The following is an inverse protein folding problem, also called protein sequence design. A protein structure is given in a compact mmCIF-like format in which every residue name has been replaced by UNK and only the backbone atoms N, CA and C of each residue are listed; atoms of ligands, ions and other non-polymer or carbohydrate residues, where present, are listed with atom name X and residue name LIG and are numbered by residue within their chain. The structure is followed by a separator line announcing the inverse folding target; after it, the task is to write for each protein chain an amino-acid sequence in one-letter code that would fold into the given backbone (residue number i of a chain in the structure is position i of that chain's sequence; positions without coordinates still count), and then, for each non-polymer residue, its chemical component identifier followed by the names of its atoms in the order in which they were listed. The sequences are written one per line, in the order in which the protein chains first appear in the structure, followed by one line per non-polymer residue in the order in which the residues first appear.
data_IF_086733592513
#
_entry.id   IF_086733592513
#
_cell.length_a   1.000
_cell.length_b   1.000
_cell.length_c   1.000
_cell.angle_alpha   90.00
_cell.angle_beta   90.00
_cell.angle_gamma   90.00
#
_symmetry.space_group_name_H-M   'P 1'
#
loop_
_entity.id
_entity.type
_entity.pdbx_description
1 polymer ?
#
# COMPACT_ATOMS: atom_id res chain seq x y z
N UNK A 1 46.17 -12.16 13.95
CA UNK A 1 46.29 -11.31 14.22
C UNK A 1 44.88 -10.00 14.73
N UNK A 2 45.05 -8.78 14.86
CA UNK A 2 44.04 -8.11 15.04
C UNK A 2 43.47 -7.03 14.27
N UNK A 3 42.19 -6.76 13.67
CA UNK A 3 41.83 -5.87 13.00
C UNK A 3 41.26 -4.51 13.61
N UNK A 4 41.43 -3.49 13.91
CA UNK A 4 40.66 -2.42 14.77
C UNK A 4 39.05 -1.89 13.18
N UNK A 5 37.68 -1.52 14.08
CA UNK A 5 36.94 -0.67 14.39
C UNK A 5 37.51 0.45 14.26
N UNK A 6 37.33 1.19 12.62
CA UNK A 6 37.61 2.56 12.67
C UNK A 6 35.83 3.34 12.93
N UNK A 7 35.73 4.47 14.13
CA UNK A 7 34.60 4.62 14.32
C UNK A 7 34.94 6.35 13.89
N UNK A 8 33.95 6.68 12.67
CA UNK A 8 33.92 7.71 12.75
C UNK A 8 32.98 9.03 13.19
N UNK A 9 33.31 9.93 13.75
CA UNK A 9 32.65 10.90 14.68
C UNK A 9 32.28 11.54 13.24
N UNK A 10 30.42 11.86 14.01
CA UNK A 10 29.88 12.67 13.39
C UNK A 10 29.43 14.30 14.08
N UNK A 11 29.68 15.23 14.03
CA UNK A 11 29.04 16.08 14.75
C UNK A 11 27.97 16.70 15.03
N UNK A 12 27.44 17.36 16.14
CA UNK A 12 26.25 17.77 16.38
C UNK A 12 25.94 18.84 16.32
N UNK A 13 24.78 19.24 15.43
CA UNK A 13 24.86 20.98 15.07
C UNK A 13 23.56 21.08 16.20
N UNK A 14 23.58 22.43 17.03
CA UNK A 14 22.64 22.63 17.99
C UNK A 14 21.28 23.28 17.17
N UNK A 15 20.32 22.87 17.88
CA UNK A 15 18.98 23.87 17.30
C UNK A 15 19.61 25.36 17.99
N UNK A 16 18.84 26.39 17.26
CA UNK A 16 18.20 27.88 17.83
C UNK A 16 17.34 27.57 18.81
N UNK A 17 17.44 28.36 19.78
CA UNK A 17 16.21 28.38 20.80
C UNK A 17 15.19 29.47 20.22
N UNK A 18 14.48 29.49 20.98
CA UNK A 18 13.38 30.65 20.81
C UNK A 18 13.41 31.26 22.22
N UNK A 19 13.26 32.65 22.13
CA UNK A 19 13.15 33.44 23.52
C UNK A 19 11.27 33.60 24.07
N UNK A 20 11.77 33.77 25.27
CA UNK A 20 10.62 33.88 26.15
C UNK A 20 9.84 35.13 25.89
N UNK A 21 8.62 35.94 25.55
CA UNK A 21 8.11 36.66 25.68
C UNK A 21 7.05 37.16 26.71
N UNK A 22 7.05 38.23 27.92
CA UNK A 22 6.92 38.68 28.87
C UNK A 22 5.11 39.21 29.09
N UNK A 23 5.40 38.53 29.80
CA UNK A 23 2.98 39.28 30.45
C UNK A 23 3.06 40.31 30.70
N UNK A 24 1.94 41.03 29.84
CA UNK A 24 1.48 42.29 30.28
C UNK A 24 0.73 42.31 31.27
N UNK A 25 0.75 42.85 32.58
CA UNK A 25 0.01 42.75 33.80
C UNK A 25 -0.06 44.28 34.16
N UNK A 26 -1.47 44.75 34.28
CA UNK A 26 -2.06 46.30 34.74
C UNK A 26 -2.80 46.49 36.57
N UNK A 27 -1.98 47.42 36.88
CA UNK A 27 -2.19 47.42 38.31
C UNK A 27 -3.58 47.25 39.17
N UNK A 28 -3.46 46.98 40.13
CA UNK A 28 -4.11 47.39 41.22
C UNK A 28 -3.66 47.94 42.30
N UNK A 29 -3.55 48.80 43.27
CA UNK A 29 -2.97 49.28 44.57
C UNK A 29 -3.57 48.79 45.93
N UNK A 30 -2.43 48.53 46.53
CA UNK A 30 -3.25 47.83 47.87
C UNK A 30 -2.48 48.40 49.41
N UNK A 31 -1.41 49.43 49.83
CA UNK A 31 -1.37 50.49 51.14
C UNK A 31 -0.83 49.52 52.11
N UNK A 32 0.29 49.75 52.67
CA UNK A 32 0.64 49.91 54.32
C UNK A 32 1.52 48.59 54.68
N UNK A 33 2.26 48.45 55.52
CA UNK A 33 2.77 49.62 56.55
C UNK A 33 4.23 49.13 56.85
N UNK A 34 4.84 50.11 57.81
CA UNK A 34 6.06 49.93 58.49
C UNK A 34 7.76 48.94 58.38
N UNK A 35 8.57 48.85 58.51
CA UNK A 35 9.52 50.34 59.44
C UNK A 35 10.85 50.48 59.23
N UNK A 36 11.68 51.08 58.75
CA UNK A 36 12.93 51.83 58.88
C UNK A 36 14.09 50.70 58.95
N UNK A 37 15.43 51.16 59.13
CA UNK A 37 16.52 50.71 58.45
C UNK A 37 18.10 50.84 59.80
N UNK A 38 18.90 51.40 58.90
CA UNK A 38 19.63 51.81 58.36
C UNK A 38 21.29 51.38 57.60
N UNK A 39 21.99 52.04 57.02
CA UNK A 39 23.40 51.83 56.88
C UNK A 39 24.15 50.55 56.41
N UNK A 40 25.35 50.58 55.13
CA UNK A 40 25.93 51.59 54.63
C UNK A 40 27.14 51.00 53.77
N UNK A 41 28.25 51.41 52.92
CA UNK A 41 28.51 52.74 52.19
C UNK A 41 29.54 53.22 51.00
N UNK A 42 29.08 53.65 49.75
CA UNK A 42 30.44 54.26 49.04
C UNK A 42 30.79 53.55 47.89
N UNK A 43 31.38 53.40 47.26
CA UNK A 43 31.34 54.56 45.90
C UNK A 43 32.67 54.49 45.09
N UNK A 44 32.32 55.28 44.19
CA UNK A 44 33.20 55.51 43.04
C UNK A 44 33.76 55.45 42.07
N UNK A 45 33.88 55.85 40.40
CA UNK A 45 34.02 55.82 39.46
C UNK A 45 35.33 55.44 38.25
N UNK A 46 35.61 56.03 36.71
CA UNK A 46 36.16 55.68 35.40
C UNK A 46 37.33 56.70 35.55
N UNK A 47 37.86 56.59 34.45
CA UNK A 47 37.47 56.96 33.05
C UNK A 47 37.31 57.02 31.55
N UNK A 48 36.70 57.89 30.85
CA UNK A 48 36.83 58.00 29.43
C UNK A 48 37.71 57.42 28.51
N UNK A 49 37.46 57.60 27.35
CA UNK A 49 37.67 58.55 26.39
C UNK A 49 36.64 57.58 24.96
N UNK A 50 36.13 59.06 24.64
CA UNK A 50 36.54 59.53 23.29
C UNK A 50 37.19 59.41 21.48
N UNK A 51 37.62 58.92 20.39
CA UNK A 51 35.98 60.11 19.86
C UNK A 51 35.99 59.48 18.42
N UNK A 52 35.17 59.66 17.40
CA UNK A 52 34.38 60.93 16.85
C UNK A 52 33.34 60.91 15.69
N UNK A 53 33.27 61.60 14.21
CA UNK A 53 32.83 61.20 13.94
C UNK A 53 32.89 62.78 12.25
N UNK A 54 32.94 63.04 11.12
CA UNK A 54 31.18 62.63 10.28
C UNK A 54 31.25 62.59 8.71
N UNK A 55 30.41 62.65 7.97
CA UNK A 55 29.82 62.78 6.95
C UNK A 55 30.02 61.64 5.96
N UNK A 56 28.74 61.67 4.66
CA UNK A 56 27.96 62.90 4.44
C UNK A 56 27.22 62.07 3.15
N UNK A 57 25.63 61.60 2.75
CA UNK A 57 24.85 62.46 2.15
C UNK A 57 24.39 62.52 0.97
N UNK A 58 23.26 62.57 0.44
CA UNK A 58 22.05 62.67 -0.57
C UNK A 58 22.20 61.09 -1.62
N UNK A 59 21.69 60.36 -2.79
CA UNK A 59 20.16 61.13 -2.99
C UNK A 59 19.02 60.00 -3.70
N UNK A 60 17.80 60.01 -3.27
CA UNK A 60 17.20 59.28 -3.79
C UNK A 60 16.23 60.10 -5.40
N UNK A 61 15.91 59.78 -5.88
CA UNK A 61 13.92 59.83 -6.37
C UNK A 61 13.88 57.88 -6.50
N UNK A 62 12.52 57.77 -7.21
CA UNK A 62 11.30 57.92 -7.14
C UNK A 62 10.20 57.10 -7.82
N UNK A 63 9.06 55.97 -7.20
CA UNK A 63 7.91 55.88 -7.65
C UNK A 63 7.85 55.08 -9.16
N UNK A 64 6.91 54.28 -9.91
CA UNK A 64 6.11 53.53 -9.44
C UNK A 64 5.06 52.67 -10.63
N UNK A 65 4.17 51.79 -11.41
CA UNK A 65 3.70 50.45 -9.53
C UNK A 65 4.11 49.36 -11.00
N UNK A 66 3.14 48.18 -9.78
CA UNK A 66 2.84 47.26 -10.56
C UNK A 66 2.91 46.76 -11.85
N UNK A 67 2.67 45.50 -12.38
CA UNK A 67 1.77 44.40 -13.12
C UNK A 67 1.22 43.27 -12.38
N UNK A 68 0.14 42.73 -12.11
CA UNK A 68 -0.38 41.95 -11.71
C UNK A 68 -1.01 40.45 -12.52
N UNK A 69 -0.21 39.56 -12.27
CA UNK A 69 -0.38 37.75 -12.48
C UNK A 69 -1.10 36.76 -11.46
N UNK A 70 -1.63 36.25 -12.06
CA UNK A 70 -2.08 35.04 -10.99
C UNK A 70 -1.31 34.03 -10.52
N UNK A 71 -1.07 33.83 -9.23
CA UNK A 71 -0.97 32.37 -8.80
C UNK A 71 -2.00 31.46 -8.74
N UNK A 72 -2.28 31.05 -9.87
CA UNK A 72 -3.01 29.95 -9.61
C UNK A 72 -2.26 28.14 -8.41
N UNK A 73 -2.54 28.48 -7.45
CA UNK A 73 -1.84 27.89 -6.47
C UNK A 73 -2.55 26.24 -6.66
N UNK A 74 -1.77 25.52 -7.53
CA UNK A 74 -2.01 24.10 -7.69
C UNK A 74 -1.27 23.38 -6.43
N UNK A 75 -2.69 23.08 -5.35
CA UNK A 75 -2.11 22.09 -4.36
C UNK A 75 -2.04 20.70 -4.72
N UNK A 76 -0.23 20.78 -4.53
CA UNK A 76 0.39 19.01 -4.98
C UNK A 76 0.12 18.35 -3.78
N UNK A 77 -0.94 17.85 -3.18
CA UNK A 77 -0.97 16.91 -2.51
C UNK A 77 -0.20 15.66 -2.49
N UNK A 78 1.03 16.10 -1.79
CA UNK A 78 2.09 15.18 -2.06
C UNK A 78 1.24 13.56 -1.02
N UNK A 79 1.14 12.73 -1.37
CA UNK A 79 0.71 10.98 -0.98
C UNK A 79 2.00 10.54 -0.69
N UNK A 80 2.56 10.26 0.73
CA UNK A 80 3.63 9.99 0.58
C UNK A 80 4.00 8.59 -0.07
N UNK A 81 5.27 8.22 -0.10
CA UNK A 81 5.64 6.96 -0.64
C UNK A 81 5.39 5.81 0.30
N UNK A 82 4.34 4.96 -0.03
CA UNK A 82 4.28 4.47 0.95
C UNK A 82 5.18 2.99 1.44
N UNK A 83 5.70 2.47 2.79
CA UNK A 83 6.69 1.66 2.85
C UNK A 83 5.83 0.47 3.00
N UNK A 84 6.15 -0.16 1.93
CA UNK A 84 5.13 -1.78 2.01
C UNK A 84 6.51 -2.66 2.82
N UNK A 85 6.12 -3.38 3.09
CA UNK A 85 7.12 -4.09 4.34
C UNK A 85 8.29 -5.40 3.74
N UNK A 86 8.91 -5.56 4.88
CA UNK A 86 9.93 -7.01 4.67
C UNK A 86 9.71 -8.40 4.42
N UNK A 87 9.42 -8.53 2.95
CA UNK A 87 9.76 -10.04 2.38
C UNK A 87 11.12 -10.79 2.76
N UNK A 88 11.48 -11.14 3.91
CA UNK A 88 12.71 -12.12 4.31
C UNK A 88 12.42 -13.02 3.52
N UNK A 89 13.76 -13.26 2.46
CA UNK A 89 14.14 -14.53 1.55
C UNK A 89 14.24 -16.23 2.38
N UNK A 90 13.09 -16.82 2.69
CA UNK A 90 13.28 -18.16 3.41
C UNK A 90 14.39 -19.21 2.46
N UNK A 91 15.76 -18.87 3.45
CA UNK A 91 16.50 -20.04 2.86
C UNK A 91 16.22 -21.60 2.75
N UNK A 92 16.09 -21.94 1.50
CA UNK A 92 15.42 -23.55 1.36
C UNK A 92 16.96 -24.50 2.39
N UNK A 93 16.35 -24.99 3.11
CA UNK A 93 17.43 -26.31 3.99
C UNK A 93 17.31 -27.47 3.19
N UNK A 94 18.23 -28.21 2.46
CA UNK A 94 17.77 -29.61 1.54
C UNK A 94 17.10 -30.61 2.87
N UNK A 95 15.99 -30.79 2.84
CA UNK A 95 15.58 -31.86 3.19
C UNK A 95 16.41 -33.52 2.89
N UNK A 96 17.34 -34.13 3.94
CA UNK A 96 17.48 -35.43 3.34
C UNK A 96 16.38 -36.61 3.31
N UNK A 97 16.30 -37.61 1.90
CA UNK A 97 15.54 -38.68 2.46
C UNK A 97 15.60 -39.28 3.41
N UNK A 98 14.63 -40.23 4.32
CA UNK A 98 14.76 -41.44 4.63
C UNK A 98 13.11 -41.53 4.21
N UNK A 99 13.27 -43.31 4.50
CA UNK A 99 11.82 -43.63 3.64
C UNK A 99 11.66 -44.80 4.61
N UNK A 100 10.41 -45.57 3.77
CA UNK A 100 9.92 -46.45 3.95
C UNK A 100 9.18 -47.32 5.42
N UNK A 101 7.86 -47.39 5.07
CA UNK A 101 6.98 -48.64 5.30
C UNK A 101 6.43 -48.09 6.83
N UNK A 102 5.09 -48.06 6.35
CA UNK A 102 3.79 -49.77 7.06
C UNK A 102 2.91 -49.50 6.52
N UNK A 103 2.53 -50.45 6.51
CA UNK A 103 0.99 -50.22 5.60
C UNK A 103 -0.60 -51.52 6.48
N UNK A 104 -1.83 -50.88 6.70
CA UNK A 104 -2.74 -51.47 7.55
C UNK A 104 -3.79 -50.53 6.78
N UNK A 105 -4.54 -50.51 6.79
CA UNK A 105 -5.63 -51.71 6.68
C UNK A 105 -7.11 -51.07 5.89
N UNK A 106 -7.68 -52.82 5.03
CA UNK A 106 -8.88 -52.27 4.41
C UNK A 106 -10.08 -52.98 5.20
N UNK A 107 -11.06 -52.20 5.45
CA UNK A 107 -12.64 -52.65 5.60
C UNK A 107 -13.60 -52.16 5.31
N UNK A 108 -14.75 -53.29 5.04
CA UNK A 108 -15.98 -52.96 4.00
C UNK A 108 -17.23 -52.37 4.76
N UNK A 109 -17.81 -51.78 4.17
CA UNK A 109 -19.36 -51.43 4.07
C UNK A 109 -19.83 -51.41 2.85
N UNK A 110 -21.07 -52.00 2.41
CA UNK A 110 -22.02 -52.23 1.31
C UNK A 110 -22.91 -51.28 0.70
N UNK A 111 -23.02 -51.37 -0.08
CA UNK A 111 -24.59 -51.03 -0.99
C UNK A 111 -25.37 -50.11 -1.25
N UNK A 112 -25.65 -49.80 -2.20
CA UNK A 112 -26.84 -48.69 -2.71
C UNK A 112 -28.21 -48.98 -2.51
N UNK A 113 -29.23 -48.33 -3.23
CA UNK A 113 -30.11 -48.74 -4.05
C UNK A 113 -30.16 -46.92 -5.42
N UNK A 114 -29.61 -47.56 -6.05
CA UNK A 114 -30.31 -46.51 -7.35
C UNK A 114 -30.98 -46.71 -8.01
N UNK A 115 -32.30 -45.31 -7.64
CA UNK A 115 -33.75 -45.41 -8.08
C UNK A 115 -33.83 -44.24 -8.66
N UNK A 116 -33.19 -43.02 -7.93
CA UNK A 116 -33.49 -41.62 -8.25
C UNK A 116 -33.05 -41.26 -9.48
N UNK A 117 -32.48 -41.76 -10.08
CA UNK A 117 -31.04 -40.74 -11.39
C UNK A 117 -32.00 -40.47 -12.41
N UNK A 118 -32.53 -41.50 -12.39
CA UNK A 118 -33.32 -42.03 -13.92
C UNK A 118 -34.44 -41.12 -14.55
N UNK A 119 -35.09 -40.31 -13.95
CA UNK A 119 -35.84 -39.81 -14.00
C UNK A 119 -35.84 -38.24 -14.78
N UNK A 120 -34.54 -37.54 -14.00
CA UNK A 120 -34.56 -36.21 -14.14
C UNK A 120 -33.74 -36.32 -15.76
N UNK A 121 -33.28 -37.42 -16.39
CA UNK A 121 -32.58 -37.58 -17.51
C UNK A 121 -33.97 -37.35 -18.79
N UNK A 122 -35.19 -38.02 -18.07
CA UNK A 122 -36.36 -37.59 -19.63
C UNK A 122 -36.72 -36.20 -19.35
N UNK A 123 -36.96 -35.92 -19.01
CA UNK A 123 -37.77 -34.20 -18.92
C UNK A 123 -36.62 -33.29 -19.66
N UNK A 124 -35.02 -33.93 -19.44
CA UNK A 124 -34.29 -33.29 -20.05
C UNK A 124 -34.16 -32.90 -21.96
N UNK A 125 -34.57 -33.89 -22.82
CA UNK A 125 -35.12 -33.98 -23.65
C UNK A 125 -36.31 -33.77 -24.15
N UNK A 126 -37.19 -33.48 -23.80
CA UNK A 126 -38.49 -32.93 -24.62
C UNK A 126 -38.51 -31.32 -24.55
N UNK A 127 -37.70 -30.75 -24.01
CA UNK A 127 -37.22 -29.30 -24.40
C UNK A 127 -36.84 -28.95 -25.58
N UNK A 128 -36.29 -28.76 -25.95
CA UNK A 128 -35.95 -29.15 -27.92
C UNK A 128 -37.17 -29.18 -28.58
N UNK A 129 -38.17 -29.87 -28.38
CA UNK A 129 -39.28 -30.67 -29.24
C UNK A 129 -40.33 -29.20 -29.42
N UNK A 130 -40.59 -28.26 -28.51
CA UNK A 130 -41.34 -27.39 -28.05
C UNK A 130 -41.04 -26.33 -28.44
N UNK A 131 -39.91 -25.70 -28.85
CA UNK A 131 -39.45 -24.50 -29.32
C UNK A 131 -39.56 -25.26 -31.14
N UNK A 132 -39.52 -25.73 -31.55
CA UNK A 132 -39.53 -26.23 -33.18
C UNK A 132 -40.85 -26.34 -33.42
N UNK A 133 -42.15 -25.19 -33.22
CA UNK A 133 -43.22 -25.88 -34.46
C UNK A 133 -43.08 -24.32 -34.83
N UNK A 134 -43.52 -24.80 -36.21
CA UNK A 134 -43.31 -23.67 -37.35
C UNK A 134 -44.60 -22.40 -37.37
N UNK A 135 -44.54 -21.18 -37.50
CA UNK A 135 -45.53 -20.47 -37.22
C UNK A 135 -45.73 -19.72 -38.69
N UNK A 136 -47.15 -20.22 -39.53
CA UNK A 136 -47.59 -19.85 -40.63
C UNK A 136 -47.22 -18.39 -41.07
N UNK A 137 -46.62 -18.14 -42.01
CA UNK A 137 -46.24 -17.06 -42.80
C UNK A 137 -47.94 -16.38 -42.70
N UNK A 138 -48.19 -14.89 -41.92
CA UNK A 138 -48.96 -13.93 -41.89
C UNK A 138 -48.74 -12.92 -43.30
N UNK A 139 -49.11 -12.71 -43.47
CA UNK A 139 -49.72 -12.28 -45.07
C UNK A 139 -49.60 -10.24 -44.78
N UNK A 140 -48.13 -10.16 -45.39
CA UNK A 140 -47.92 -8.68 -45.72
C UNK A 140 -48.63 -8.22 -46.32
N UNK A 141 -49.33 -6.83 -45.28
CA UNK A 141 -50.35 -5.52 -45.92
C UNK A 141 -49.50 -4.93 -46.53
N UNK A 142 -49.92 -4.46 -47.97
CA UNK A 142 -49.11 -3.08 -48.13
C UNK A 142 -49.38 -1.92 -46.98
N UNK A 143 -48.15 -1.23 -47.28
CA UNK A 143 -47.84 0.35 -46.41
C UNK A 143 -47.91 1.34 -47.60
N UNK A 144 -48.77 2.45 -47.46
CA UNK A 144 -48.89 3.52 -48.54
C UNK A 144 -47.57 4.19 -48.22
N UNK A 145 -47.14 4.62 -49.24
CA UNK A 145 -45.85 5.51 -50.05
C UNK A 145 -45.58 6.49 -48.87
N UNK A 146 -44.63 6.72 -48.51
CA UNK A 146 -44.46 8.09 -47.88
C UNK A 146 -44.24 9.40 -48.76
N UNK A 147 -45.13 10.58 -48.43
CA UNK A 147 -44.59 11.43 -49.04
C UNK A 147 -43.21 12.16 -48.88
N UNK A 148 -42.70 13.19 -49.96
CA UNK A 148 -41.20 13.60 -49.65
C UNK A 148 -41.09 14.53 -48.24
N UNK A 149 -40.25 13.75 -47.65
CA UNK A 149 -39.51 14.61 -46.45
C UNK A 149 -38.00 15.14 -46.94
N UNK A 150 -37.93 16.14 -46.28
CA UNK A 150 -36.64 17.00 -46.95
C UNK A 150 -35.53 15.92 -46.33
N UNK A 151 -34.18 15.62 -47.47
CA UNK A 151 -33.25 14.61 -47.01
C UNK A 151 -32.13 15.49 -46.13
N UNK A 152 -32.57 15.40 -45.24
CA UNK A 152 -31.39 16.02 -43.72
C UNK A 152 -30.58 14.73 -43.59
N UNK A 153 -29.62 14.23 -44.22
CA UNK A 153 -28.67 13.22 -44.10
C UNK A 153 -27.92 13.45 -42.89
N UNK A 154 -28.07 12.77 -41.44
CA UNK A 154 -27.51 13.19 -40.42
C UNK A 154 -26.16 11.92 -40.83
N UNK A 155 -25.01 12.54 -40.72
CA UNK A 155 -23.66 11.90 -40.95
C UNK A 155 -23.45 10.87 -40.06
N UNK A 156 -23.75 9.81 -40.76
CA UNK A 156 -23.24 7.97 -40.16
C UNK A 156 -21.94 8.70 -39.32
N UNK A 157 -21.48 8.56 -38.04
CA UNK A 157 -20.36 8.51 -37.52
C UNK A 157 -19.54 7.53 -38.20
N UNK A 158 -18.41 8.27 -38.81
CA UNK A 158 -17.54 7.48 -39.29
C UNK A 158 -16.51 6.43 -38.09
N UNK A 159 -16.35 5.30 -38.22
CA UNK A 159 -15.86 4.39 -37.67
C UNK A 159 -14.78 4.91 -36.88
N UNK A 160 -14.49 5.00 -35.55
CA UNK A 160 -13.77 5.98 -35.12
C UNK A 160 -12.07 5.09 -35.21
N UNK A 161 -11.37 5.32 -35.84
CA UNK A 161 -9.84 4.72 -36.53
C UNK A 161 -9.10 4.74 -35.01
N UNK A 162 -9.15 3.13 -34.35
CA UNK A 162 -8.27 2.80 -33.60
C UNK A 162 -7.09 3.33 -33.21
N UNK A 163 -6.84 4.51 -32.30
CA UNK A 163 -5.46 4.96 -31.91
C UNK A 163 -5.08 4.00 -30.78
N UNK A 164 -4.06 3.58 -31.96
CA UNK A 164 -2.91 2.82 -31.22
C UNK A 164 -1.65 3.69 -30.75
N UNK A 165 -2.08 3.82 -29.40
CA UNK A 165 -1.20 4.81 -28.48
C UNK A 165 0.14 3.50 -28.74
N UNK A 166 1.69 4.18 -28.48
CA UNK A 166 3.37 3.60 -28.51
C UNK A 166 2.69 3.27 -26.73
N UNK A 167 3.62 2.26 -26.52
CA UNK A 167 3.99 1.29 -24.79
C UNK A 167 4.65 2.18 -24.16
N UNK A 168 4.23 2.82 -23.17
CA UNK A 168 5.22 3.46 -21.92
C UNK A 168 6.57 2.69 -21.96
N UNK A 169 7.51 3.49 -21.51
CA UNK A 169 8.26 3.21 -20.94
C UNK A 169 8.70 3.25 -19.33
N UNK A 170 9.60 2.33 -18.56
CA UNK A 170 9.61 2.33 -17.30
C UNK A 170 10.95 2.29 -16.83
N UNK A 171 11.68 3.50 -16.41
CA UNK A 171 12.58 3.69 -15.00
C UNK A 171 12.82 2.84 -13.93
N UNK A 172 13.19 1.65 -14.14
CA UNK A 172 13.66 1.18 -12.77
C UNK A 172 15.02 1.62 -12.12
N UNK A 173 15.47 1.88 -11.14
CA UNK A 173 16.89 1.90 -10.22
C UNK A 173 16.38 0.44 -9.25
N UNK A 174 17.99 -0.07 -9.72
CA UNK A 174 18.32 -1.27 -9.03
C UNK A 174 19.12 -0.95 -7.74
N UNK A 175 18.14 -1.28 -6.61
CA UNK A 175 19.03 -0.88 -5.28
C UNK A 175 20.94 -1.49 -5.00
N UNK A 176 20.41 -2.64 -5.47
CA UNK A 176 21.53 -3.54 -5.50
C UNK A 176 22.80 -3.04 -6.24
N UNK A 177 22.75 -2.52 -7.24
CA UNK A 177 23.90 -2.37 -8.47
C UNK A 177 23.92 -0.45 -8.57
N UNK A 178 23.18 0.08 -8.22
CA UNK A 178 23.00 1.86 -8.26
C UNK A 178 22.73 2.22 -9.56
N UNK A 179 22.22 1.07 -10.46
CA UNK A 179 21.87 1.52 -12.12
C UNK A 179 20.71 1.63 -12.51
N UNK A 180 20.21 1.94 -13.53
CA UNK A 180 19.06 2.15 -13.61
C UNK A 180 18.36 1.28 -14.88
N UNK A 181 17.47 0.51 -15.01
CA UNK A 181 16.71 -0.12 -16.21
C UNK A 181 16.01 0.30 -17.02
N UNK A 182 15.63 0.18 -18.45
CA UNK A 182 14.65 1.04 -18.99
C UNK A 182 14.27 -0.15 -19.97
N UNK A 183 12.32 0.02 -19.68
CA UNK A 183 12.24 -1.26 -20.04
C UNK A 183 10.48 -0.82 -20.26
N UNK A 184 10.16 -1.50 -21.31
CA UNK A 184 8.63 -1.79 -21.75
C UNK A 184 7.77 -2.03 -20.37
N UNK A 185 6.34 -1.03 -20.42
CA UNK A 185 5.73 -1.18 -19.17
C UNK A 185 5.23 -2.48 -19.10
N UNK A 186 4.83 -3.54 -19.98
CA UNK A 186 4.40 -4.81 -19.36
C UNK A 186 5.73 -5.90 -19.37
N UNK A 187 7.19 -5.29 -19.43
CA UNK A 187 8.02 -5.99 -19.54
C UNK A 187 8.49 -5.81 -17.55
N UNK A 188 8.02 -4.45 -17.44
CA UNK A 188 8.36 -3.85 -15.54
C UNK A 188 6.81 -4.87 -15.28
N UNK A 189 6.06 -4.51 -15.28
CA UNK A 189 4.96 -5.49 -14.47
C UNK A 189 5.43 -6.73 -14.98
N UNK A 190 5.63 -7.13 -15.59
CA UNK A 190 6.15 -8.99 -15.82
C UNK A 190 6.93 -9.12 -14.38
N UNK A 191 8.18 -8.70 -14.21
CA UNK A 191 9.29 -8.46 -13.08
C UNK A 191 7.96 -8.12 -11.66
N UNK A 192 7.46 -7.06 -11.56
CA UNK A 192 6.92 -7.18 -10.37
C UNK A 192 5.80 -8.15 -9.90
N UNK A 193 5.03 -8.96 -11.24
CA UNK A 193 3.61 -9.46 -10.73
C UNK A 193 4.79 -10.94 -10.30
N UNK A 194 6.34 -11.25 -10.73
CA UNK A 194 7.12 -12.57 -10.34
C UNK A 194 7.75 -12.48 -9.54
N UNK A 195 7.73 -11.32 -8.75
CA UNK A 195 8.28 -10.60 -7.42
C UNK A 195 7.28 -11.23 -6.16
N UNK A 196 6.50 -10.32 -6.40
CA UNK A 196 5.42 -10.43 -5.23
C UNK A 196 4.05 -11.28 -5.05
N UNK A 197 3.91 -11.93 -6.28
CA UNK A 197 2.63 -12.76 -6.20
C UNK A 197 3.22 -14.49 -6.50
N UNK A 198 3.21 -15.43 -5.41
CA UNK A 198 3.77 -17.33 -5.94
C UNK A 198 3.35 -16.99 -7.15
N UNK A 199 3.88 -18.18 -8.16
CA UNK A 199 3.07 -18.08 -9.46
C UNK A 199 2.53 -19.64 -9.28
N UNK A 200 2.07 -20.06 -8.00
CA UNK A 200 1.08 -21.12 -8.23
C UNK A 200 -0.42 -20.61 -8.45
N UNK A 201 -0.67 -19.61 -7.91
CA UNK A 201 -1.79 -18.61 -7.74
C UNK A 201 -2.92 -19.23 -8.98
N UNK A 202 -3.66 -18.35 -8.57
CA UNK A 202 -4.56 -18.80 -9.90
C UNK A 202 -4.84 -17.69 -10.43
N UNK A 203 -5.11 -17.68 -12.35
CA UNK A 203 -4.95 -16.88 -13.36
C UNK A 203 -5.71 -15.42 -13.34
N UNK A 204 -6.55 -15.48 -12.54
CA UNK A 204 -7.32 -14.51 -12.11
C UNK A 204 -6.85 -13.83 -11.26
N UNK A 205 -6.26 -14.27 -10.33
CA UNK A 205 -5.55 -13.01 -9.08
C UNK A 205 -3.96 -12.82 -9.43
N UNK A 206 -3.13 -13.30 -10.66
CA UNK A 206 -2.06 -12.76 -11.36
C UNK A 206 -2.40 -11.58 -11.99
N UNK A 207 -3.47 -11.91 -13.00
CA UNK A 207 -4.25 -10.67 -13.13
C UNK A 207 -4.48 -9.92 -12.44
N UNK A 208 -5.55 -9.95 -11.62
CA UNK A 208 -5.71 -8.62 -10.38
C UNK A 208 -4.43 -8.01 -10.09
N UNK A 209 -3.22 -8.64 -9.56
CA UNK A 209 -2.22 -8.01 -8.99
C UNK A 209 -0.83 -7.72 -10.61
N UNK A 210 -1.46 -7.84 -11.70
CA UNK A 210 -0.99 -7.41 -12.56
C UNK A 210 -1.61 -5.70 -13.06
N UNK A 211 -2.55 -5.98 -12.87
CA UNK A 211 -3.65 -4.82 -13.17
C UNK A 211 -2.95 -3.99 -12.09
N UNK A 212 -2.94 -4.11 -10.66
CA UNK A 212 -2.36 -3.21 -9.86
C UNK A 212 -1.10 -2.86 -10.08
N UNK A 213 -0.23 -3.57 -10.45
CA UNK A 213 1.01 -3.11 -10.74
C UNK A 213 1.32 -2.15 -11.60
N UNK A 214 0.34 -2.10 -12.79
CA UNK A 214 0.21 -1.57 -13.90
C UNK A 214 -0.43 -0.06 -13.33
N UNK A 215 -1.28 0.05 -12.78
CA UNK A 215 -2.08 1.38 -11.91
C UNK A 215 -1.19 2.02 -11.35
N UNK A 216 -0.28 1.34 -10.41
CA UNK A 216 0.81 2.23 -9.65
C UNK A 216 1.69 2.52 -10.20
N UNK A 217 2.28 2.55 -11.42
CA UNK A 217 3.51 2.75 -12.03
C UNK A 217 2.90 3.90 -13.01
N UNK A 218 1.55 3.25 -13.75
CA UNK A 218 1.10 4.43 -14.49
C UNK A 218 0.60 5.91 -13.66
N UNK A 219 0.02 6.02 -12.15
CA UNK A 219 -0.03 6.59 -11.43
C UNK A 219 1.11 7.73 -11.46
N UNK A 220 2.38 6.95 -11.33
CA UNK A 220 3.46 7.72 -11.01
C UNK A 220 4.04 7.94 -12.44
N UNK A 221 3.81 7.65 -13.29
CA UNK A 221 4.37 8.32 -14.45
C UNK A 221 3.46 9.20 -15.17
N UNK A 222 2.02 9.24 -14.85
CA UNK A 222 0.90 10.40 -15.21
C UNK A 222 1.73 11.59 -14.28
N UNK A 223 2.06 11.34 -13.13
CA UNK A 223 2.06 12.47 -11.76
C UNK A 223 4.28 13.31 -12.21
N UNK A 224 4.69 12.76 -13.31
CA UNK A 224 6.09 12.77 -12.50
C UNK A 224 6.51 12.46 -11.65
N UNK A 225 5.80 11.29 -10.85
CA UNK A 225 6.41 11.14 -9.52
C UNK A 225 7.72 10.05 -9.56
N UNK A 226 8.77 10.75 -8.93
CA UNK A 226 10.22 10.65 -8.83
C UNK A 226 10.46 10.22 -7.58
N UNK A 227 9.16 10.51 -6.38
CA UNK A 227 9.48 10.62 -4.96
C UNK A 227 10.31 9.33 -4.38
N UNK A 228 11.17 9.15 -3.33
CA UNK A 228 11.50 8.09 -2.84
C UNK A 228 12.47 7.44 -3.76
N UNK A 229 12.72 8.02 -4.86
CA UNK A 229 14.15 7.35 -5.99
C UNK A 229 15.39 8.20 -5.66
N UNK A 230 16.69 7.41 -5.48
CA UNK A 230 17.72 8.10 -5.44
C UNK A 230 18.10 8.97 -6.59
N UNK A 231 18.52 10.51 -6.06
CA UNK A 231 18.64 12.13 -7.17
C UNK A 231 17.32 11.97 -8.24
N UNK A 232 16.01 11.46 -7.82
CA UNK A 232 14.92 11.44 -8.80
C UNK A 232 15.10 10.55 -10.06
N UNK A 233 16.53 9.85 -10.34
CA UNK A 233 17.53 9.53 -11.68
C UNK A 233 16.25 8.27 -12.45
N UNK A 234 15.30 8.01 -11.86
CA UNK A 234 14.76 6.98 -12.24
C UNK A 234 12.94 7.00 -11.83
N UNK A 235 12.30 6.07 -12.20
CA UNK A 235 10.65 6.33 -12.08
C UNK A 235 10.19 5.34 -10.70
N UNK A 236 10.79 4.26 -10.43
CA UNK A 236 10.63 3.57 -9.23
C UNK A 236 11.84 2.86 -8.67
N UNK A 237 12.10 2.48 -7.74
CA UNK A 237 13.11 1.21 -7.43
C UNK A 237 12.83 0.41 -7.04
N UNK A 238 13.71 -0.80 -7.31
CA UNK A 238 13.04 -2.39 -7.35
C UNK A 238 12.81 -3.14 -5.87
N UNK A 239 12.49 -2.11 -4.60
CA UNK A 239 12.49 -2.36 -3.04
C UNK A 239 10.72 -2.55 -2.66
N UNK A 240 10.50 -2.65 -1.76
CA UNK A 240 9.32 -2.53 -1.27
C UNK A 240 9.38 -1.25 -0.86
N UNK A 241 9.75 -0.14 -1.15
CA UNK A 241 9.21 1.17 -0.98
C UNK A 241 8.44 1.82 -2.69
N UNK A 242 8.58 1.24 -3.66
CA UNK A 242 7.43 1.05 -4.16
C UNK A 242 7.18 -0.13 -4.78
N UNK A 243 8.13 -1.33 -5.45
CA UNK A 243 7.27 -2.59 -5.35
C UNK A 243 8.31 -3.32 -5.58
N UNK A 244 8.36 -4.34 -5.26
CA UNK A 244 9.73 -5.53 -5.77
C UNK A 244 10.08 -5.62 -7.19
N UNK A 245 10.80 -5.51 -7.28
CA UNK A 245 10.86 -5.78 -9.13
C UNK A 245 12.39 -7.26 -9.28
N UNK A 246 12.06 -8.02 -10.09
CA UNK A 246 13.23 -8.84 -10.63
C UNK A 246 12.62 -8.65 -12.08
N UNK A 247 14.54 -8.47 -12.51
CA UNK A 247 14.63 -8.31 -14.02
C UNK A 247 13.87 -9.83 -15.26
N UNK A 248 12.51 -9.44 -15.85
CA UNK A 248 12.07 -10.70 -16.36
C UNK A 248 12.88 -11.76 -17.11
N UNK A 249 14.18 -11.33 -17.83
CA UNK A 249 14.99 -12.21 -18.20
C UNK A 249 15.99 -13.01 -17.12
N UNK A 250 16.02 -12.55 -15.88
CA UNK A 250 16.63 -13.18 -15.10
C UNK A 250 15.15 -14.24 -13.71
N UNK A 251 14.09 -13.57 -14.27
CA UNK A 251 13.00 -14.34 -13.68
C UNK A 251 13.13 -15.38 -14.74
N UNK A 252 12.98 -15.43 -16.19
CA UNK A 252 12.75 -16.81 -17.28
C UNK A 252 13.39 -17.40 -17.04
N UNK A 253 15.19 -16.75 -16.99
CA UNK A 253 16.03 -17.74 -16.81
C UNK A 253 16.14 -19.02 -15.43
N UNK A 254 15.86 -18.17 -14.46
CA UNK A 254 15.89 -18.58 -13.53
C UNK A 254 14.35 -19.70 -12.45
N UNK A 255 13.35 -19.94 -13.38
CA UNK A 255 12.56 -20.51 -13.19
C UNK A 255 12.53 -21.60 -14.54
N UNK A 256 13.04 -21.30 -15.70
CA UNK A 256 13.49 -22.47 -16.46
C UNK A 256 14.15 -23.02 -16.44
N UNK A 257 15.24 -23.10 -15.63
CA UNK A 257 16.47 -23.45 -14.52
C UNK A 257 15.99 -24.49 -13.45
N UNK A 258 14.61 -23.99 -12.76
CA UNK A 258 13.72 -24.84 -11.77
C UNK A 258 12.83 -25.64 -12.32
N UNK A 259 12.84 -25.79 -13.39
CA UNK A 259 11.31 -26.60 -13.99
C UNK A 259 10.11 -25.84 -14.13
N UNK A 260 9.78 -24.52 -13.65
CA UNK A 260 8.86 -23.97 -13.70
C UNK A 260 8.37 -22.99 -14.84
N UNK A 261 8.51 -23.99 -15.73
CA UNK A 261 7.66 -23.63 -17.41
C UNK A 261 6.40 -23.08 -17.45
N UNK A 262 5.54 -24.01 -17.09
CA UNK A 262 4.26 -23.49 -16.63
C UNK A 262 3.74 -22.57 -16.14
N UNK A 263 4.36 -22.28 -15.34
CA UNK A 263 4.36 -21.19 -14.39
C UNK A 263 4.83 -20.00 -15.02
N UNK A 264 5.70 -19.56 -15.54
CA UNK A 264 6.21 -18.51 -16.14
C UNK A 264 5.13 -18.21 -17.47
N UNK A 265 4.97 -19.17 -18.38
CA UNK A 265 3.80 -19.18 -19.16
C UNK A 265 2.48 -18.54 -18.55
N UNK A 266 2.06 -19.19 -17.69
CA UNK A 266 0.97 -18.44 -17.09
C UNK A 266 1.25 -17.27 -16.54
N UNK A 267 2.41 -16.69 -16.07
CA UNK A 267 2.35 -15.55 -15.45
C UNK A 267 1.88 -14.92 -16.70
N UNK A 268 3.13 -15.12 -17.92
CA UNK A 268 3.18 -14.28 -19.14
C UNK A 268 1.83 -14.02 -19.82
N UNK A 269 1.05 -15.23 -19.35
CA UNK A 269 -0.68 -15.33 -19.85
C UNK A 269 -1.30 -14.07 -19.10
N UNK A 270 -1.04 -13.92 -17.77
CA UNK A 270 -1.89 -13.06 -16.93
C UNK A 270 -1.54 -11.81 -17.38
N UNK A 271 -0.10 -11.44 -17.48
CA UNK A 271 0.63 -9.70 -18.14
C UNK A 271 -0.83 -9.40 -19.34
N UNK A 272 -0.29 -10.28 -20.12
CA UNK A 272 -1.23 -10.54 -21.74
C UNK A 272 -2.60 -10.17 -22.09
N UNK A 273 -3.16 -10.92 -20.91
CA UNK A 273 -4.60 -10.83 -20.92
C UNK A 273 -4.97 -9.83 -20.05
N UNK A 274 -3.94 -8.99 -19.03
CA UNK A 274 -4.43 -8.00 -18.44
C UNK A 274 -3.94 -6.67 -18.78
N UNK A 275 -3.21 -6.59 -20.02
CA UNK A 275 -2.62 -6.26 -20.95
C UNK A 275 -3.61 -4.71 -20.95
N UNK A 276 -2.75 -3.24 -20.67
CA UNK A 276 -2.85 -1.82 -20.97
C UNK A 276 -4.64 -1.45 -19.74
N UNK A 277 -4.62 -2.50 -19.10
CA UNK A 277 -6.15 -2.36 -18.16
C UNK A 277 -5.27 -1.98 -16.79
N UNK A 278 -5.63 -0.41 -16.47
CA UNK A 278 -5.39 0.23 -15.04
C UNK A 278 -6.76 0.44 -14.54
N UNK A 279 -6.59 0.54 -12.96
CA UNK A 279 -7.92 1.20 -12.36
C UNK A 279 -8.08 2.65 -12.22
N UNK A 280 -8.94 2.96 -12.40
CA UNK A 280 -9.14 4.53 -12.08
C UNK A 280 -10.49 5.35 -10.97
N UNK A 281 -10.44 6.17 -10.38
CA UNK A 281 -11.27 6.66 -9.61
C UNK A 281 -11.53 8.26 -10.08
N UNK A 282 -12.59 8.65 -10.45
CA UNK A 282 -12.98 9.83 -10.84
C UNK A 282 -11.58 10.16 -12.24
N UNK A 283 -11.94 8.95 -13.14
CA UNK A 283 -10.75 8.95 -14.04
C UNK A 283 -9.30 9.09 -14.06
N UNK A 284 -8.97 9.38 -12.72
CA UNK A 284 -7.61 9.24 -12.41
C UNK A 284 -6.44 7.51 -12.03
N UNK A 285 -5.96 7.73 -12.22
CA UNK A 285 -5.32 6.18 -11.78
C UNK A 285 -5.00 6.02 -10.38
N UNK A 286 -5.73 5.14 -9.54
CA UNK A 286 -5.44 4.93 -8.43
C UNK A 286 -4.19 4.66 -7.43
N UNK A 287 -4.01 5.21 -6.04
CA UNK A 287 -3.13 4.44 -4.95
C UNK A 287 -3.55 2.95 -4.90
N UNK A 288 -3.06 2.10 -6.01
CA UNK A 288 -3.41 0.37 -6.08
C UNK A 288 -2.28 -0.38 -4.99
N UNK A 289 -2.46 0.00 -3.51
CA UNK A 289 -2.07 -0.74 -2.83
C UNK A 289 -2.56 -1.94 -2.74
N UNK A 290 -1.66 -3.34 -2.50
CA UNK A 290 -1.52 -4.59 -2.05
C UNK A 290 -0.74 -5.27 -0.99
N UNK A 291 -1.06 -6.47 -0.20
CA UNK A 291 -0.34 -6.83 0.71
C UNK A 291 -0.46 -8.62 0.60
N UNK A 292 0.25 -8.95 1.39
CA UNK A 292 0.44 -10.16 1.46
C UNK A 292 -0.82 -11.11 2.05
N UNK A 293 -1.27 -11.04 3.08
CA UNK A 293 -2.62 -11.86 3.98
C UNK A 293 -3.15 -10.90 4.92
N UNK A 294 -4.59 -10.87 4.66
CA UNK A 294 -4.76 -10.20 5.98
C UNK A 294 -5.38 -11.28 7.25
N UNK A 295 -6.11 -10.25 8.11
CA UNK A 295 -6.62 -10.96 9.62
C UNK A 295 -8.11 -11.42 9.62
N UNK A 296 -8.74 -11.20 8.15
CA UNK A 296 -10.08 -11.45 8.07
C UNK A 296 -10.87 -10.27 7.51
N UNK A 297 -9.83 -9.15 7.26
CA UNK A 297 -10.24 -7.80 6.47
C UNK A 297 -9.29 -7.21 5.96
N UNK A 298 -9.49 -5.85 5.71
CA UNK A 298 -8.79 -5.00 5.15
C UNK A 298 -9.08 -3.44 5.79
N UNK A 299 -7.88 -3.08 5.35
CA UNK A 299 -7.98 -1.29 6.23
C UNK A 299 -8.43 -0.58 5.50
N UNK A 300 -8.86 1.06 5.85
CA UNK A 300 -9.16 1.79 5.53
C UNK A 300 -7.62 2.83 5.14
N UNK A 301 -7.42 3.66 4.41
CA UNK A 301 -6.03 3.98 4.22
C UNK A 301 -6.04 4.95 5.44
N UNK A 302 -6.47 5.87 6.24
CA UNK A 302 -6.16 6.54 7.67
C UNK A 302 -6.10 6.25 8.24
N UNK A 303 -6.46 4.48 8.77
CA UNK A 303 -6.16 3.92 10.03
C UNK A 303 -4.49 3.42 9.95
N UNK A 304 -3.75 3.54 8.86
CA UNK A 304 -2.55 3.04 8.72
C UNK A 304 -1.20 4.15 8.19
N UNK A 305 -2.20 5.29 7.48
CA UNK A 305 -1.26 6.33 7.04
C UNK A 305 -1.97 7.54 7.43
N UNK A 306 -3.00 8.07 8.27
CA UNK A 306 -3.54 9.09 8.75
C UNK A 306 -4.45 10.09 7.54
N UNK A 307 -4.56 9.33 6.29
CA UNK A 307 -5.03 10.36 5.13
C UNK A 307 -6.11 9.04 4.56
N UNK A 308 -7.72 9.77 4.35
CA UNK A 308 -8.66 9.13 4.30
C UNK A 308 -8.55 8.75 2.53
N UNK A 309 -8.97 7.56 2.04
CA UNK A 309 -9.04 7.55 -0.09
C UNK A 309 -10.22 6.65 -0.01
N UNK A 310 -10.92 7.58 -0.38
CA UNK A 310 -12.52 6.74 -1.05
C UNK A 310 -12.39 5.14 -1.66
N UNK A 311 -11.46 4.73 -2.19
CA UNK A 311 -10.75 3.71 -2.74
C UNK A 311 -10.59 2.67 -2.48
N UNK A 312 -9.75 2.89 -0.99
CA UNK A 312 -8.98 2.53 -0.07
C UNK A 312 -9.76 2.60 1.08
N UNK A 313 -10.73 1.40 1.63
CA UNK A 313 -11.63 1.33 2.74
C UNK A 313 -11.48 -0.36 3.17
N UNK A 314 -12.32 -0.51 4.45
CA UNK A 314 -12.13 -1.35 4.87
C UNK A 314 -13.42 -3.01 4.23
N UNK A 315 -12.97 -3.71 3.90
CA UNK A 315 -13.64 -4.76 3.25
C UNK A 315 -13.57 -6.24 3.89
N UNK A 316 -14.38 -6.85 3.95
CA UNK A 316 -14.36 -8.70 4.35
C UNK A 316 -13.15 -9.07 3.12
N UNK A 317 -12.13 -9.99 3.86
CA UNK A 317 -11.42 -11.25 2.96
C UNK A 317 -11.27 -12.59 3.67
N UNK A 318 -12.53 -13.22 3.83
CA UNK A 318 -12.73 -14.07 4.73
C UNK A 318 -11.36 -15.60 4.21
N UNK A 319 -10.91 -15.48 3.50
CA UNK A 319 -10.53 -16.79 2.80
C UNK A 319 -9.03 -17.02 3.36
N UNK A 320 -7.96 -15.65 3.52
CA UNK A 320 -6.72 -15.90 3.84
C UNK A 320 -6.74 -16.43 5.22
N UNK A 321 -7.69 -16.57 6.06
CA UNK A 321 -7.36 -17.39 7.58
C UNK A 321 -7.64 -18.87 7.18
N UNK A 322 -7.80 -19.30 5.93
CA UNK A 322 -7.43 -20.72 5.08
C UNK A 322 -6.89 -20.91 4.16
N UNK A 323 -6.05 -20.26 3.44
CA UNK A 323 -5.58 -20.62 2.34
C UNK A 323 -4.17 -20.17 2.70
N UNK A 324 -3.83 -18.93 3.58
CA UNK A 324 -2.63 -18.83 3.71
C UNK A 324 -1.57 -19.44 4.36
N UNK A 325 -0.74 -19.94 4.07
CA UNK A 325 -0.01 -20.90 5.21
C UNK A 325 0.81 -20.03 6.28
N UNK A 326 0.80 -18.48 6.02
CA UNK A 326 1.66 -17.77 7.09
C UNK A 326 0.30 -16.54 7.63
N UNK A 327 -0.70 -17.19 7.60
CA UNK A 327 -1.83 -16.81 8.56
C UNK A 327 -1.77 -16.49 9.69
N UNK A 328 -1.14 -16.66 11.21
CA UNK A 328 -0.31 -16.56 12.42
C UNK A 328 0.80 -17.47 11.90
N UNK A 329 1.44 -15.84 12.86
CA UNK A 329 2.62 -16.25 13.18
C UNK A 329 2.93 -16.05 14.50
N UNK A 330 3.67 -16.70 15.79
CA UNK A 330 4.47 -16.66 16.96
C UNK A 330 5.56 -16.30 16.82
N UNK A 331 6.11 -14.89 17.60
CA UNK A 331 6.91 -14.98 18.00
C UNK A 331 7.57 -14.91 19.40
N UNK A 332 8.61 -15.28 19.90
CA UNK A 332 9.00 -14.88 21.08
C UNK A 332 10.07 -13.74 21.62
N UNK A 333 9.59 -12.96 22.04
CA UNK A 333 10.70 -11.33 22.55
C UNK A 333 10.83 -11.57 24.41
N UNK A 334 11.69 -10.64 24.62
CA UNK A 334 12.49 -10.90 25.89
C UNK A 334 11.66 -9.25 26.22
N UNK A 335 10.88 -9.05 27.49
CA UNK A 335 10.36 -8.04 28.20
C UNK A 335 11.21 -7.21 27.61
N UNK A 336 12.35 -7.04 27.92
CA UNK A 336 13.54 -5.86 27.89
C UNK A 336 13.96 -5.71 26.25
N UNK A 337 13.63 -6.91 25.79
CA UNK A 337 14.00 -6.89 23.92
C UNK A 337 12.99 -5.86 23.60
N UNK A 338 11.91 -6.20 24.31
CA UNK A 338 10.52 -4.87 23.21
C UNK A 338 10.51 -3.57 24.00
N UNK A 339 11.21 -3.63 25.42
CA UNK A 339 10.85 -2.49 26.04
C UNK A 339 12.24 -1.57 24.87
N UNK A 340 13.20 -2.28 24.63
CA UNK A 340 14.62 -1.39 24.17
C UNK A 340 13.93 -0.95 22.66
N UNK A 341 13.15 -1.89 21.95
CA UNK A 341 12.82 -1.66 20.31
C UNK A 341 11.74 -0.77 20.76
N UNK A 342 11.09 -0.52 21.30
CA UNK A 342 9.86 0.98 21.31
C UNK A 342 10.61 1.94 22.29
N UNK A 343 11.69 1.88 22.57
CA UNK A 343 12.24 2.91 23.26
C UNK A 343 12.13 3.40 24.26
N UNK A 344 11.85 2.50 25.62
CA UNK A 344 11.50 2.63 26.54
C UNK A 344 12.03 1.79 27.60
N UNK A 345 12.61 2.99 29.38
CA UNK A 345 13.62 2.37 30.00
C UNK A 345 12.99 1.01 30.75
N UNK A 346 11.82 1.41 31.43
CA UNK A 346 10.98 0.69 32.05
C UNK A 346 9.52 0.09 32.39
N UNK A 347 9.18 -0.45 32.91
CA UNK A 347 7.69 -0.30 33.44
C UNK A 347 7.25 0.24 34.41
N UNK A 348 6.56 1.58 35.03
CA UNK A 348 6.13 2.09 35.72
C UNK A 348 5.32 1.18 36.37
N UNK A 349 5.41 1.02 37.61
CA UNK A 349 4.23 0.27 39.05
C UNK A 349 2.95 1.07 38.28
N UNK A 350 2.52 2.13 38.15
CA UNK A 350 1.40 3.15 37.70
C UNK A 350 0.91 2.55 36.64
N UNK A 351 1.63 1.87 35.27
CA UNK A 351 1.30 1.68 34.07
C UNK A 351 0.66 0.00 34.18
N UNK A 352 0.97 -0.87 35.34
CA UNK A 352 0.38 -2.31 35.35
C UNK A 352 -0.99 -2.60 36.24
N UNK A 353 -1.99 -2.44 35.11
CA UNK A 353 -3.32 -3.38 35.07
C UNK A 353 -3.25 -4.73 35.23
N UNK A 354 -3.60 -5.14 36.37
CA UNK A 354 -3.82 -6.09 36.46
C UNK A 354 -2.64 -7.44 35.97
N UNK A 355 -1.63 -7.03 36.40
CA UNK A 355 0.17 -7.64 36.15
C UNK A 355 0.20 -7.38 34.54
N UNK A 356 -0.63 -6.91 33.67
CA UNK A 356 -0.34 -6.18 32.67
C UNK A 356 0.66 -5.37 32.36
N UNK A 357 1.25 -4.68 31.66
CA UNK A 357 2.08 -4.17 31.34
C UNK A 357 2.01 -3.36 29.90
N UNK A 358 0.73 -4.01 29.39
CA UNK A 358 -0.21 -3.94 27.68
C UNK A 358 -1.02 -4.21 27.72
N UNK A 359 -1.97 -3.24 26.86
CA UNK A 359 -3.26 -3.18 27.18
C UNK A 359 -4.01 -2.27 25.48
N UNK A 360 -4.57 -3.18 24.57
CA UNK A 360 -5.29 -2.70 23.74
C UNK A 360 -6.79 -1.63 23.85
N UNK A 361 -6.20 -0.66 23.82
CA UNK A 361 -7.15 0.32 23.79
C UNK A 361 -8.16 0.76 22.54
N UNK A 362 -8.06 0.69 21.72
CA UNK A 362 -9.16 0.37 20.34
C UNK A 362 -8.38 0.02 19.55
N UNK A 363 -9.37 -0.70 18.26
CA UNK A 363 -9.24 -1.35 17.05
C UNK A 363 -9.87 -0.89 16.66
N UNK A 364 -9.53 -1.00 14.83
CA UNK A 364 -9.80 -0.29 13.09
C UNK A 364 -10.88 -0.99 13.24
N UNK A 365 -11.67 -0.75 12.29
CA UNK A 365 -12.69 -1.39 11.49
C UNK A 365 -12.01 -2.49 10.53
N UNK A 366 -10.92 -2.83 10.22
CA UNK A 366 -10.27 -4.08 9.61
C UNK A 366 -9.26 -4.76 10.99
N UNK A 367 -10.60 -4.33 11.81
CA UNK A 367 -9.44 -5.40 13.43
C UNK A 367 -8.30 -5.21 13.70
N UNK A 368 -7.25 -4.66 13.10
CA UNK A 368 -5.52 -4.65 13.98
C UNK A 368 -5.86 -3.37 15.11
N UNK A 369 -5.23 -3.56 15.76
CA UNK A 369 -5.09 -2.46 16.85
C UNK A 369 -4.39 -1.12 16.05
N UNK A 370 -5.40 -0.14 16.81
CA UNK A 370 -5.47 1.20 16.18
C UNK A 370 -4.32 1.78 17.03
N UNK A 371 -5.13 1.64 18.51
CA UNK A 371 -4.27 2.47 20.08
C UNK A 371 -3.77 1.11 20.82
N UNK A 372 -2.69 1.12 21.32
CA UNK A 372 -2.19 0.39 22.54
C UNK A 372 -1.43 1.24 23.63
N UNK A 373 -1.44 0.53 24.98
CA UNK A 373 -0.78 1.06 25.88
C UNK A 373 0.16 -0.02 25.78
N UNK A 374 1.46 0.47 25.99
CA UNK A 374 2.55 -0.28 26.63
C UNK A 374 4.08 0.74 27.67
N UNK A 375 4.23 -0.36 28.98
CA UNK A 375 4.46 0.27 29.83
C UNK A 375 3.88 1.88 30.20
N UNK A 376 3.15 2.17 29.70
CA UNK A 376 2.47 3.86 30.16
C UNK A 376 1.98 4.54 28.92
N UNK A 377 3.35 4.31 28.26
CA UNK A 377 2.94 5.16 26.88
C UNK A 377 1.99 4.62 25.69
N UNK A 378 1.63 5.45 25.04
CA UNK A 378 0.51 5.04 23.96
C UNK A 378 1.25 5.10 22.47
N UNK A 379 1.03 3.90 21.65
CA UNK A 379 1.38 3.30 20.30
C UNK A 379 0.50 3.27 19.27
N UNK A 380 0.14 3.62 18.32
CA UNK A 380 -0.56 2.91 17.46
C UNK A 380 0.30 1.56 17.25
N UNK A 381 -1.12 0.64 16.77
CA UNK A 381 -0.79 -0.37 16.38
C UNK A 381 0.48 -0.79 15.19
N UNK A 382 0.59 0.06 14.06
CA UNK A 382 1.28 0.36 12.55
C UNK A 382 3.09 0.16 13.77
N UNK A 383 2.90 1.16 14.91
CA UNK A 383 4.29 1.61 14.69
C UNK A 383 5.13 0.60 16.13
N UNK A 384 4.34 -0.18 16.49
CA UNK A 384 4.38 -1.56 17.49
C UNK A 384 4.93 -2.24 16.69
N UNK A 385 4.28 -2.54 15.26
CA UNK A 385 4.36 -3.68 14.40
C UNK A 385 5.67 -3.70 14.09
N UNK A 386 5.97 -2.01 13.27
CA UNK A 386 7.43 -1.86 12.61
C UNK A 386 8.24 -1.67 13.70
N UNK A 387 8.86 -1.05 14.70
CA UNK A 387 9.22 -1.55 16.03
C UNK A 387 9.97 -2.69 16.19
N UNK A 388 8.75 -3.78 16.53
CA UNK A 388 9.29 -4.84 17.28
C UNK A 388 9.48 -5.59 15.77
N UNK A 389 8.79 -5.65 14.61
CA UNK A 389 9.51 -6.46 13.69
C UNK A 389 8.35 -7.61 13.26
N UNK A 390 7.00 -7.15 13.40
CA UNK A 390 5.94 -7.91 13.54
C UNK A 390 5.47 -8.27 11.98
N UNK A 391 4.17 -8.92 11.47
CA UNK A 391 4.24 -9.35 10.48
C UNK A 391 2.55 -8.03 10.21
N UNK A 392 1.51 -7.99 10.83
CA UNK A 392 0.60 -7.43 10.98
C UNK A 392 0.98 -6.75 12.33
N UNK A 393 -0.31 -5.33 12.67
CA UNK A 393 -0.54 -4.42 13.76
C UNK A 393 -1.76 -4.98 13.93
N UNK A 394 -2.70 -6.73 13.87
CA UNK A 394 -3.04 -7.26 14.36
C UNK A 394 -2.59 -8.25 14.94
N UNK A 395 -2.38 -8.55 16.61
CA UNK A 395 -1.53 -9.62 17.39
C UNK A 395 -2.45 -9.74 18.68
N UNK A 396 -1.81 -10.71 19.36
CA UNK A 396 -1.95 -11.26 21.03
C UNK A 396 -0.77 -11.33 21.52
N UNK A 397 -0.83 -11.35 22.66
CA UNK A 397 0.43 -11.46 23.32
C UNK A 397 0.34 -12.64 24.71
N UNK A 398 1.10 -13.40 25.05
CA UNK A 398 1.23 -14.35 26.37
C UNK A 398 2.40 -13.83 27.10
N UNK A 399 2.76 -13.72 28.50
CA UNK A 399 3.52 -13.37 29.32
C UNK A 399 3.88 -14.54 30.11
N UNK A 400 5.34 -15.17 29.80
CA UNK A 400 5.68 -16.21 30.96
C UNK A 400 6.85 -15.84 31.53
N UNK A 401 7.16 -15.19 32.68
CA UNK A 401 8.69 -14.68 33.45
C UNK A 401 8.95 -13.32 32.78
N UNK A 402 9.73 -13.72 31.62
CA UNK A 402 10.47 -12.30 31.21
C UNK A 402 10.66 -12.70 29.70
N UNK A 403 9.42 -13.55 29.22
CA UNK A 403 9.40 -13.86 27.44
C UNK A 403 8.04 -13.48 27.74
N UNK A 404 7.50 -13.06 26.35
CA UNK A 404 6.39 -12.09 25.43
C UNK A 404 6.17 -13.31 24.70
N UNK A 405 5.09 -14.20 24.32
CA UNK A 405 4.63 -14.83 23.11
C UNK A 405 4.24 -13.78 22.41
N UNK A 406 4.16 -13.30 21.58
CA UNK A 406 3.51 -12.18 20.51
C UNK A 406 2.75 -13.07 19.18
N UNK A 407 1.60 -13.42 19.00
CA UNK A 407 1.11 -13.77 17.86
C UNK A 407 0.32 -13.04 17.21
N UNK A 408 1.01 -12.68 15.99
CA UNK A 408 0.18 -12.09 15.23
C UNK A 408 -0.60 -12.69 13.66
N UNK A 409 -1.80 -11.97 13.31
CA UNK A 409 -2.45 -13.01 12.43
C UNK A 409 -2.55 -11.91 11.19
N UNK A 410 -2.32 -12.38 9.63
CA UNK A 410 -2.45 -11.57 8.58
C UNK A 410 -0.63 -11.32 8.70
N UNK A 411 -0.60 -10.74 7.36
CA UNK A 411 0.93 -10.29 7.11
C UNK A 411 1.26 -9.16 5.92
N UNK A 412 1.40 -7.95 6.53
CA UNK A 412 2.08 -6.68 5.45
C UNK A 412 0.51 -5.47 6.00
N UNK A 413 0.67 -4.58 5.30
CA UNK A 413 -0.20 -2.93 6.35
C UNK A 413 -1.54 -3.26 5.89
N UNK A 414 -2.54 -3.57 5.36
CA UNK A 414 -3.88 -4.37 5.39
C UNK A 414 -4.62 -3.73 4.33
N UNK A 415 -4.15 -2.42 3.59
CA UNK A 415 -4.97 -1.69 2.74
C UNK A 415 -4.92 -1.58 1.35
N UNK A 416 -5.84 -1.90 0.90
CA UNK A 416 -6.32 -2.27 -0.60
C UNK A 416 -6.62 -4.28 -0.70
N UNK A 417 -5.78 -4.72 -1.74
CA UNK A 417 -6.02 -5.89 -1.92
C UNK A 417 -5.06 -7.18 -1.06
N UNK A 418 -5.31 -8.05 -0.63
CA UNK A 418 -4.74 -8.96 -0.12
C UNK A 418 -4.61 -10.12 -0.93
N UNK A 419 -3.35 -10.47 -1.37
CA UNK A 419 -2.88 -11.15 -2.74
C UNK A 419 -3.54 -12.81 -2.33
N UNK A 420 -3.91 -13.61 -1.04
CA UNK A 420 -4.47 -14.54 -0.45
C UNK A 420 -5.88 -14.71 -0.50
N UNK A 421 -6.33 -13.34 -0.33
CA UNK A 421 -7.85 -12.99 -0.52
C UNK A 421 -8.14 -13.21 -2.05
N UNK A 422 -7.47 -12.26 -3.05
CA UNK A 422 -7.52 -12.03 -4.09
C UNK A 422 -7.47 -13.58 -5.02
N UNK A 423 -6.59 -15.01 -4.35
CA UNK A 423 -6.59 -16.15 -5.01
C UNK A 423 -7.73 -17.19 -4.26
N UNK A 424 -8.25 -16.81 -3.11
CA UNK A 424 -9.52 -17.36 -2.70
C UNK A 424 -10.91 -17.05 -3.57
N UNK A 425 -10.75 -15.22 -4.15
CA UNK A 425 -11.87 -15.42 -5.02
C UNK A 425 -11.63 -15.60 -5.97
N UNK A 426 -10.77 -16.00 -6.90
CA UNK A 426 -10.00 -16.29 -8.26
C UNK A 426 -10.10 -18.09 -7.80
N UNK A 427 -10.48 -18.92 -6.78
CA UNK A 427 -10.18 -20.42 -6.69
C UNK A 427 -12.03 -20.90 -6.84
N UNK A 428 -13.17 -19.37 -6.46
CA UNK A 428 -14.35 -19.38 -6.30
C UNK A 428 -15.06 -19.30 -7.77
N UNK A 429 -14.08 -18.85 -8.47
CA UNK A 429 -14.48 -18.11 -9.94
C UNK A 429 -14.42 -17.06 -10.59
N UNK A 430 -13.94 -15.93 -9.39
CA UNK A 430 -14.48 -14.65 -9.73
C UNK A 430 -13.16 -13.81 -10.45
N UNK A 431 -13.70 -13.17 -11.57
CA UNK A 431 -12.12 -12.69 -12.98
C UNK A 431 -11.85 -11.75 -12.14
N UNK A 432 -10.77 -11.54 -12.60
CA UNK A 432 -9.70 -10.31 -12.00
C UNK A 432 -10.45 -9.09 -11.80
N UNK A 433 -11.51 -8.38 -12.54
CA UNK A 433 -12.08 -7.51 -12.33
C UNK A 433 -13.04 -7.10 -11.06
N UNK A 434 -13.66 -8.01 -10.83
CA UNK A 434 -14.61 -8.66 -9.56
C UNK A 434 -13.72 -8.75 -8.52
N UNK A 435 -12.52 -9.02 -8.69
CA UNK A 435 -11.43 -9.31 -7.10
C UNK A 435 -11.20 -7.95 -6.95
N UNK A 436 -10.90 -6.99 -8.22
CA UNK A 436 -10.06 -5.50 -8.05
C UNK A 436 -11.52 -4.55 -7.38
N UNK A 437 -12.34 -5.15 -8.24
CA UNK A 437 -13.93 -4.17 -7.69
C UNK A 437 -14.14 -4.27 -5.61
N UNK A 438 -13.77 -5.55 -5.50
CA UNK A 438 -14.20 -5.94 -4.35
C UNK A 438 -13.14 -5.22 -3.28
N UNK A 439 -11.88 -5.33 -3.68
CA UNK A 439 -10.91 -4.56 -2.98
C UNK A 439 -10.70 -3.07 -2.91
N UNK A 440 -11.41 -2.54 -4.21
CA UNK A 440 -11.46 -1.01 -4.72
C UNK A 440 -12.61 -0.58 -4.53
N UNK A 441 -12.84 0.38 -3.37
CA UNK A 441 -13.97 0.76 -3.44
C UNK A 441 -14.73 1.54 -4.67
N UNK A 442 -15.29 1.24 -5.27
CA UNK A 442 -16.24 2.81 -6.52
C UNK A 442 -15.15 2.81 -7.49
N UNK A 443 -14.10 1.54 -7.96
CA UNK A 443 -13.05 2.18 -8.94
C UNK A 443 -13.79 1.89 -10.07
N UNK A 444 -13.58 2.20 -11.51
CA UNK A 444 -13.44 1.86 -12.38
C UNK A 444 -12.22 1.56 -13.69
N UNK A 445 -12.56 1.11 -14.63
CA UNK A 445 -10.96 0.57 -15.48
C UNK A 445 -11.04 1.39 -16.51
N UNK A 446 -9.38 1.46 -17.38
CA UNK A 446 -9.20 2.49 -17.88
C UNK A 446 -8.03 2.03 -18.74
N UNK A 447 -7.33 2.66 -19.56
CA UNK A 447 -6.01 2.39 -20.44
C UNK A 447 -5.09 3.23 -20.35
N UNK A 448 -3.71 2.65 -19.34
CA UNK A 448 -2.83 2.87 -19.62
C UNK A 448 -2.10 4.17 -20.30
N UNK A 449 -2.07 3.43 -22.10
CA UNK A 449 -1.80 3.89 -22.85
C UNK A 449 -2.30 5.45 -23.58
N UNK A 450 -3.45 4.83 -23.29
CA UNK A 450 -4.30 6.37 -23.35
C UNK A 450 -3.98 7.10 -22.40
N UNK A 451 -3.79 6.96 -21.07
CA UNK A 451 -3.63 8.30 -19.69
C UNK A 451 -2.60 8.91 -19.84
N UNK A 452 -1.40 7.93 -20.97
CA UNK A 452 0.38 8.54 -20.94
C UNK A 452 0.50 9.39 -22.02
N UNK A 453 -0.64 9.06 -22.87
CA UNK A 453 -0.68 9.44 -24.28
C UNK A 453 -0.68 10.98 -24.47
N UNK A 454 -1.27 11.27 -23.09
CA UNK A 454 -1.73 12.96 -23.57
C UNK A 454 -0.49 13.56 -22.54
N UNK A 455 0.62 13.50 -22.84
CA UNK A 455 1.71 14.22 -22.38
C UNK A 455 2.79 14.74 -23.10
#
# INVERSE_FOLDING_TARGET
MKEARVQVKVPLVPRPGMQESEENTVSVSGVGKDKLPPMHLRSVPPPDTRSSSPGGIKTEPELVPANELERTTTERTHVPVIELDQFRRVKHRRMRTFGRRRRWGRSSTRWQPAAAVSALLAMALLIPVILVWPRSDESAKPIPAPTDAVNTRTPVPTPAVPVTYPEPKVRVFLAATGTTMNLPLEDYVTGVVAAEMPAEFRLEALKAQAIAARTFIVRRLAASDTSGVPAGAADVTDTVSHQVFTPPDQVRADWIRLGKVKEWEKLQQAVRESKDTVMTYQGKAITASFFSTSNGYTENAEDVWGNAVPYLQSVDSPWDKNLAPGFKQTVTMKRSEILQKLNLDAIPVTSQKNGSWMEVLSTTKGHRIKEMQIAGETFSGPEVRKQLGLRSSQFSWRTTGDEVQITTYGYGHGVGMSQWGANGMAQEGHTATQILKHYYTGISFGQASKMLASK
#
